data_IF_289880100424
#
_entry.id   IF_289880100424
#
_cell.length_a   1.000
_cell.length_b   1.000
_cell.length_c   1.000
_cell.angle_alpha   90.00
_cell.angle_beta   90.00
_cell.angle_gamma   90.00
#
_symmetry.space_group_name_H-M   'P 1'
#
loop_
_entity.id
_entity.type
_entity.pdbx_description
1 polymer ?
#
# COMPACT_ATOMS: atom_id res chain seq x y z
N UNK A 1 24.46 -33.98 -47.78
CA UNK A 1 24.51 -32.45 -48.50
C UNK A 1 24.23 -31.49 -47.26
N UNK A 2 24.80 -31.21 -46.44
CA UNK A 2 25.99 -32.16 -45.75
C UNK A 2 26.27 -31.43 -44.68
N UNK A 3 27.54 -33.06 -43.98
CA UNK A 3 28.02 -32.85 -42.35
C UNK A 3 29.21 -32.96 -42.98
N UNK A 4 30.32 -32.72 -41.56
CA UNK A 4 31.84 -32.97 -41.96
C UNK A 4 32.77 -31.97 -42.08
N UNK A 5 33.94 -31.74 -42.18
CA UNK A 5 34.22 -31.32 -40.80
C UNK A 5 35.67 -31.05 -40.96
N UNK A 6 36.09 -30.68 -39.78
CA UNK A 6 37.72 -30.63 -39.09
C UNK A 6 38.98 -29.40 -38.55
N UNK A 7 39.53 -30.54 -37.93
CA UNK A 7 40.76 -29.54 -36.72
C UNK A 7 40.74 -29.34 -35.68
N UNK A 8 41.25 -29.75 -34.96
CA UNK A 8 42.35 -30.08 -34.66
C UNK A 8 43.63 -29.40 -34.59
N UNK A 9 44.59 -28.40 -33.50
CA UNK A 9 44.89 -29.34 -32.12
C UNK A 9 45.90 -27.96 -31.36
N UNK A 10 46.17 -27.86 -29.90
CA UNK A 10 46.77 -29.08 -29.19
C UNK A 10 46.62 -29.07 -27.82
N UNK A 11 47.32 -28.67 -26.61
CA UNK A 11 47.16 -29.06 -25.68
C UNK A 11 47.79 -28.38 -24.61
N UNK A 12 47.90 -28.64 -23.55
CA UNK A 12 49.11 -29.03 -22.17
C UNK A 12 49.36 -27.80 -20.99
N UNK A 13 48.70 -28.44 -20.10
CA UNK A 13 49.00 -28.22 -18.34
C UNK A 13 50.22 -26.93 -18.48
N UNK A 14 49.51 -26.12 -16.77
CA UNK A 14 50.00 -27.08 -15.37
C UNK A 14 49.13 -26.80 -14.18
N UNK A 15 49.56 -27.65 -13.23
CA UNK A 15 49.22 -27.81 -12.09
C UNK A 15 50.14 -26.59 -11.16
N UNK A 16 49.75 -26.28 -9.51
CA UNK A 16 49.83 -26.82 -8.60
C UNK A 16 49.56 -25.24 -7.40
N UNK A 17 48.86 -25.90 -6.52
CA UNK A 17 49.24 -25.40 -5.23
C UNK A 17 50.25 -25.96 -4.62
N UNK A 18 50.78 -25.67 -2.90
CA UNK A 18 50.23 -24.66 -2.07
C UNK A 18 50.96 -23.35 -1.19
N UNK A 19 50.54 -23.17 -0.02
CA UNK A 19 51.40 -22.59 0.73
C UNK A 19 51.14 -21.73 2.20
N UNK A 20 51.44 -21.89 3.06
CA UNK A 20 51.22 -21.03 4.14
C UNK A 20 52.51 -19.80 4.94
N UNK A 21 51.91 -18.91 5.45
CA UNK A 21 52.64 -18.31 6.59
C UNK A 21 54.07 -17.78 6.46
N UNK A 22 54.15 -16.81 7.42
CA UNK A 22 55.14 -16.57 8.25
C UNK A 22 54.94 -15.18 9.27
N UNK A 23 55.05 -14.94 9.97
CA UNK A 23 55.19 -13.39 10.75
C UNK A 23 56.62 -13.04 11.14
N UNK A 24 56.24 -11.76 10.86
CA UNK A 24 57.47 -10.92 11.47
C UNK A 24 57.25 -9.55 12.12
N UNK A 25 57.70 -9.51 13.19
CA UNK A 25 57.88 -8.70 14.24
C UNK A 25 58.78 -7.60 13.91
N UNK A 26 58.74 -5.87 13.85
CA UNK A 26 59.72 -5.10 14.05
C UNK A 26 58.51 -3.87 14.84
N UNK A 27 59.65 -3.25 15.81
CA UNK A 27 59.15 -2.43 16.93
C UNK A 27 59.67 -1.36 16.74
N UNK A 28 59.55 -0.57 16.71
CA UNK A 28 59.72 0.91 17.42
C UNK A 28 58.24 2.02 17.05
N UNK A 29 58.44 3.00 18.26
CA UNK A 29 57.35 4.01 18.55
C UNK A 29 57.53 5.17 17.06
N UNK A 30 56.92 6.04 16.46
CA UNK A 30 55.25 6.88 17.38
C UNK A 30 54.40 7.70 16.74
N UNK A 31 53.34 7.92 17.38
CA UNK A 31 52.66 9.30 17.19
C UNK A 31 51.88 9.61 15.99
N UNK A 32 50.59 9.02 15.89
CA UNK A 32 49.32 10.06 15.48
C UNK A 32 48.20 8.86 14.83
N UNK A 33 47.19 8.59 16.01
CA UNK A 33 45.98 8.08 15.95
C UNK A 33 45.00 8.92 15.85
N UNK A 34 44.32 9.20 14.74
CA UNK A 34 42.78 10.23 14.70
C UNK A 34 41.77 8.68 15.05
N UNK A 35 40.86 8.89 15.60
CA UNK A 35 39.43 8.03 15.91
C UNK A 35 38.92 7.33 14.73
N UNK A 36 39.38 5.63 14.76
CA UNK A 36 38.51 5.04 14.27
C UNK A 36 37.52 4.42 15.33
N UNK A 37 35.94 4.43 15.79
CA UNK A 37 35.39 3.41 16.33
C UNK A 37 34.91 2.09 16.18
N UNK A 38 35.89 1.21 16.75
CA UNK A 38 35.23 -0.23 16.66
C UNK A 38 34.19 -0.59 17.42
N UNK A 39 33.41 -0.41 17.37
CA UNK A 39 32.87 -1.54 18.33
C UNK A 39 33.08 -2.64 19.43
N UNK A 40 33.52 -3.20 19.97
CA UNK A 40 34.07 -4.49 20.75
C UNK A 40 33.36 -4.72 21.88
N UNK A 41 33.29 -5.50 22.74
CA UNK A 41 32.10 -5.86 23.28
C UNK A 41 32.45 -5.38 25.05
N UNK A 42 31.43 -5.02 26.06
CA UNK A 42 32.08 -4.30 27.16
C UNK A 42 31.92 -5.80 28.39
N UNK A 43 33.09 -6.01 28.97
CA UNK A 43 32.92 -7.01 29.98
C UNK A 43 31.90 -6.73 30.92
N UNK A 44 31.23 -8.26 31.68
CA UNK A 44 30.66 -8.21 32.52
C UNK A 44 31.36 -8.24 33.29
N UNK A 45 31.44 -7.35 34.58
CA UNK A 45 31.47 -7.67 35.68
C UNK A 45 30.71 -7.14 36.87
N UNK A 46 30.63 -7.99 37.91
CA UNK A 46 29.27 -8.01 38.82
C UNK A 46 29.77 -6.82 40.05
N UNK A 47 28.42 -6.70 40.68
CA UNK A 47 28.67 -5.61 41.85
C UNK A 47 28.21 -3.88 41.51
N UNK A 48 26.91 -3.48 42.17
CA UNK A 48 26.22 -3.89 43.72
C UNK A 48 24.93 -4.00 43.38
N UNK A 49 24.33 -4.34 44.62
CA UNK A 49 22.89 -4.63 44.84
C UNK A 49 22.47 -2.74 45.66
N UNK A 50 21.04 -2.22 44.65
CA UNK A 50 21.00 -1.11 45.57
C UNK A 50 20.46 0.14 44.77
N UNK A 51 20.40 -0.03 43.53
CA UNK A 51 19.72 0.88 42.52
C UNK A 51 17.82 0.14 42.36
N UNK A 52 17.33 1.44 42.39
CA UNK A 52 15.81 0.67 41.92
C UNK A 52 15.39 0.38 40.05
N UNK A 53 14.77 0.14 40.23
CA UNK A 53 14.26 -0.74 38.70
C UNK A 53 13.67 0.71 38.03
N UNK A 54 14.61 1.63 38.03
CA UNK A 54 14.10 2.72 37.03
C UNK A 54 14.27 1.97 35.35
N UNK A 55 13.49 1.77 34.85
CA UNK A 55 13.48 1.38 33.45
C UNK A 55 14.00 2.55 32.78
N UNK A 56 15.55 1.74 31.87
CA UNK A 56 16.33 2.46 31.09
C UNK A 56 15.43 3.35 29.48
N UNK A 57 15.16 4.54 29.58
CA UNK A 57 14.34 4.54 27.75
C UNK A 57 15.57 4.70 27.30
N UNK A 58 15.64 4.21 26.34
CA UNK A 58 16.46 4.76 24.77
C UNK A 58 15.81 5.44 24.35
N UNK A 59 15.95 6.44 23.44
CA UNK A 59 16.21 7.10 22.15
C UNK A 59 16.61 6.33 20.75
N UNK A 60 15.42 5.32 20.45
CA UNK A 60 15.81 5.31 18.95
C UNK A 60 15.56 6.16 17.72
N UNK A 61 16.18 6.09 16.75
CA UNK A 61 16.41 6.72 15.54
C UNK A 61 15.59 6.02 14.09
N UNK A 62 14.26 6.63 13.80
CA UNK A 62 13.88 5.42 12.96
C UNK A 62 13.47 6.31 11.83
N UNK A 63 14.26 5.80 10.27
CA UNK A 63 13.79 6.48 9.08
C UNK A 63 12.63 6.29 8.72
N UNK A 64 12.18 7.32 7.60
CA UNK A 64 10.52 7.36 7.29
C UNK A 64 11.10 8.08 6.17
N UNK A 65 10.19 7.54 4.80
CA UNK A 65 9.72 8.31 3.80
C UNK A 65 8.60 8.59 3.31
N UNK A 66 8.30 9.98 2.92
CA UNK A 66 7.04 10.46 2.85
C UNK A 66 6.69 10.63 1.11
N UNK A 67 5.25 9.69 0.80
CA UNK A 67 5.02 9.19 -0.54
C UNK A 67 3.87 10.05 -1.13
N UNK A 68 3.62 10.59 -2.40
CA UNK A 68 2.38 10.76 -2.71
C UNK A 68 1.81 9.68 -3.28
N UNK A 69 0.56 9.03 -3.57
CA UNK A 69 0.33 7.74 -3.99
C UNK A 69 -0.34 7.94 -5.32
N UNK A 70 -0.94 7.01 -6.34
CA UNK A 70 -1.99 7.57 -7.00
C UNK A 70 -2.28 8.78 -7.78
N UNK A 71 -0.43 9.38 -8.08
CA UNK A 71 -0.23 10.68 -8.44
C UNK A 71 1.05 10.93 -9.06
N UNK A 72 1.75 11.51 -10.14
CA UNK A 72 2.69 11.71 -10.92
C UNK A 72 3.57 13.29 -10.52
N UNK A 73 2.63 13.52 -9.36
CA UNK A 73 3.26 15.47 -8.91
C UNK A 73 3.08 14.93 -7.53
N UNK A 74 4.03 15.61 -7.08
CA UNK A 74 4.19 16.16 -5.72
C UNK A 74 3.30 16.70 -4.93
N UNK A 75 2.58 16.58 -3.64
CA UNK A 75 1.92 17.06 -3.04
C UNK A 75 -0.03 16.97 -3.15
N UNK A 76 -0.23 16.38 -4.12
CA UNK A 76 -1.31 15.72 -4.81
C UNK A 76 -1.45 14.15 -4.68
N UNK A 77 -2.30 13.22 -5.65
CA UNK A 77 -2.47 12.08 -4.60
C UNK A 77 -3.04 11.59 -3.06
N UNK A 78 -2.29 10.16 -2.49
CA UNK A 78 -2.92 9.74 -1.30
C UNK A 78 -1.63 9.78 -0.53
N UNK A 79 -1.07 10.44 0.47
CA UNK A 79 -0.17 10.30 1.42
C UNK A 79 0.13 9.05 2.61
N UNK A 80 1.62 9.16 2.13
CA UNK A 80 1.61 7.94 2.65
C UNK A 80 3.15 8.06 3.61
N UNK A 81 3.33 7.86 4.94
CA UNK A 81 4.52 7.00 5.75
C UNK A 81 5.38 5.90 5.34
N UNK A 82 6.26 5.76 4.92
CA UNK A 82 6.97 4.34 4.87
C UNK A 82 7.78 4.29 5.39
N UNK A 83 8.30 3.59 6.54
CA UNK A 83 9.22 2.65 7.43
C UNK A 83 10.04 2.13 6.99
N UNK A 84 11.30 2.30 6.22
CA UNK A 84 12.21 1.46 5.68
C UNK A 84 12.91 -0.13 6.44
N UNK A 85 12.87 -0.04 7.61
CA UNK A 85 13.06 -0.96 8.58
C UNK A 85 12.15 -1.31 10.02
N UNK A 86 10.82 -1.68 9.32
CA UNK A 86 9.83 -2.04 10.10
C UNK A 86 10.41 -3.48 11.06
N UNK A 87 10.98 -4.17 10.49
CA UNK A 87 11.71 -5.50 11.33
C UNK A 87 11.93 -4.97 12.92
N UNK A 88 12.50 -4.02 12.61
CA UNK A 88 13.01 -3.26 14.18
C UNK A 88 12.26 -2.08 15.14
N UNK A 89 11.02 -2.22 14.36
CA UNK A 89 10.19 -1.80 15.80
C UNK A 89 9.00 -2.90 16.17
N UNK A 90 9.32 -2.15 17.31
CA UNK A 90 7.85 -3.19 18.04
C UNK A 90 6.55 -2.81 17.84
N UNK A 91 5.66 -3.97 17.76
CA UNK A 91 4.23 -3.82 17.27
C UNK A 91 3.07 -2.56 17.70
N UNK A 92 3.79 -2.43 19.08
CA UNK A 92 2.89 -1.44 20.03
C UNK A 92 3.46 0.03 19.48
N UNK A 93 4.44 0.05 19.08
CA UNK A 93 4.72 1.33 18.44
C UNK A 93 4.72 1.84 17.10
N UNK A 94 4.33 0.32 16.01
CA UNK A 94 3.82 1.07 14.72
C UNK A 94 2.82 1.45 14.85
N UNK A 95 1.87 1.23 15.45
CA UNK A 95 0.14 1.89 16.01
C UNK A 95 0.89 3.61 16.34
N UNK A 96 1.39 3.71 17.50
CA UNK A 96 1.71 5.21 17.88
C UNK A 96 2.37 6.04 16.69
N UNK A 97 3.37 5.53 15.94
CA UNK A 97 3.99 5.97 14.66
C UNK A 97 3.35 5.89 13.99
N UNK A 98 2.07 5.84 13.38
CA UNK A 98 1.08 5.82 12.29
C UNK A 98 0.17 6.72 13.32
N UNK A 99 -0.46 7.11 14.31
CA UNK A 99 -0.94 8.07 15.25
C UNK A 99 -0.31 9.37 14.69
N UNK A 100 1.19 9.16 15.11
CA UNK A 100 1.87 10.71 14.81
C UNK A 100 1.87 10.82 13.80
N UNK A 101 1.81 10.62 12.45
CA UNK A 101 1.80 10.97 11.15
C UNK A 101 0.63 11.96 10.88
N UNK A 102 -0.42 11.16 11.28
CA UNK A 102 -1.76 11.66 11.09
C UNK A 102 -2.07 11.34 9.69
N UNK A 103 -1.43 10.69 8.48
CA UNK A 103 -1.53 9.95 7.57
C UNK A 103 -2.70 9.21 7.63
N UNK A 104 -3.47 9.10 6.20
CA UNK A 104 -4.38 7.98 5.93
C UNK A 104 -3.82 6.67 6.28
N UNK A 105 -2.57 6.52 5.98
CA UNK A 105 -2.31 5.18 6.61
C UNK A 105 -0.33 5.31 6.66
N UNK A 106 0.27 4.67 7.43
CA UNK A 106 1.73 4.33 7.37
C UNK A 106 2.00 2.56 7.36
N UNK A 107 3.49 2.69 6.32
CA UNK A 107 3.42 1.20 6.17
C UNK A 107 5.06 1.10 6.72
N UNK A 108 5.25 -0.26 7.07
CA UNK A 108 5.80 -1.11 7.56
C UNK A 108 6.62 -2.08 6.49
N UNK A 109 7.80 -1.76 6.53
CA UNK A 109 8.72 -2.65 5.30
C UNK A 109 9.26 -3.74 6.22
N UNK A 110 8.96 -5.38 6.51
CA UNK A 110 9.45 -6.31 7.05
C UNK A 110 10.08 -7.62 6.11
N UNK A 111 10.68 -7.79 6.68
CA UNK A 111 11.08 -9.38 5.70
C UNK A 111 10.04 -10.30 5.75
N UNK A 112 9.88 -10.78 4.53
CA UNK A 112 9.09 -12.07 4.63
C UNK A 112 9.25 -13.10 5.36
N UNK A 113 8.17 -13.94 5.99
CA UNK A 113 8.17 -14.75 6.91
C UNK A 113 7.85 -15.81 5.65
N UNK A 114 7.37 -16.29 4.68
CA UNK A 114 7.12 -17.38 4.10
C UNK A 114 7.98 -16.92 2.68
N UNK A 115 8.57 -18.20 2.32
CA UNK A 115 9.48 -18.37 1.34
C UNK A 115 9.01 -18.07 -0.24
N UNK A 116 7.83 -17.67 -0.10
CA UNK A 116 6.81 -17.48 -1.45
C UNK A 116 7.04 -16.02 -1.32
N UNK A 117 7.27 -15.11 -0.98
CA UNK A 117 6.93 -13.67 -0.86
C UNK A 117 8.27 -12.93 -0.30
N UNK A 118 8.41 -11.52 -1.32
CA UNK A 118 10.15 -10.94 -1.80
C UNK A 118 10.31 -10.35 -0.43
N UNK A 119 8.84 -9.68 0.18
CA UNK A 119 8.99 -8.94 1.15
C UNK A 119 7.50 -9.02 2.32
N UNK A 120 7.05 -8.17 3.29
CA UNK A 120 5.77 -8.20 4.18
C UNK A 120 5.56 -7.04 4.67
N UNK A 121 4.49 -6.48 4.44
CA UNK A 121 4.01 -5.24 4.75
C UNK A 121 3.16 -5.27 5.96
N UNK A 122 2.91 -4.75 7.07
CA UNK A 122 2.07 -4.18 8.29
C UNK A 122 1.64 -2.73 7.80
N UNK A 123 0.35 -2.22 7.91
CA UNK A 123 0.00 -1.17 7.27
C UNK A 123 -0.81 -0.72 8.53
N UNK A 124 -1.00 0.02 8.90
CA UNK A 124 -1.31 0.81 10.10
C UNK A 124 -2.29 2.42 9.60
N UNK A 125 -3.74 2.58 9.76
CA UNK A 125 -4.67 3.71 10.15
C UNK A 125 -3.84 4.37 11.02
N UNK A 126 -4.40 5.46 11.47
CA UNK A 126 -3.60 6.40 12.75
C UNK A 126 -4.19 5.51 14.41
N UNK A 127 -5.67 4.58 13.70
CA UNK A 127 -6.17 3.99 15.09
C UNK A 127 -6.10 2.34 15.05
N UNK A 128 -5.82 1.99 13.71
CA UNK A 128 -5.69 0.36 13.73
C UNK A 128 -4.92 -0.23 12.36
N UNK A 129 -4.44 -1.21 12.81
CA UNK A 129 -4.01 -2.44 11.59
C UNK A 129 -4.61 -2.51 10.05
N UNK A 130 -4.18 -2.40 9.00
CA UNK A 130 -5.48 -2.68 8.40
C UNK A 130 -4.65 -4.38 7.59
N UNK A 131 -5.42 -5.30 7.39
CA UNK A 131 -5.21 -6.61 6.95
C UNK A 131 -4.47 -6.37 5.15
N UNK A 132 -4.76 -5.36 4.80
CA UNK A 132 -4.30 -4.67 3.39
C UNK A 132 -4.73 -3.54 3.07
N UNK A 133 -3.90 -2.87 2.16
CA UNK A 133 -4.75 -1.74 1.71
C UNK A 133 -3.41 -1.31 0.24
N UNK A 134 -4.45 -1.01 -1.06
CA UNK A 134 -4.22 -0.45 -2.40
C UNK A 134 -3.04 0.29 -2.03
N UNK A 135 -3.43 1.72 -1.65
CA UNK A 135 -2.52 2.51 -1.51
C UNK A 135 -0.96 2.81 -0.48
N UNK A 136 -0.78 1.73 0.57
CA UNK A 136 0.08 1.37 1.11
C UNK A 136 1.00 0.97 0.18
N UNK A 137 0.47 -0.32 -0.20
CA UNK A 137 1.35 -1.80 -0.84
C UNK A 137 1.54 -1.24 -2.78
N UNK A 138 1.55 0.14 -3.04
CA UNK A 138 1.93 0.53 -3.98
C UNK A 138 2.86 1.35 -4.14
N UNK A 139 2.72 2.60 -2.74
CA UNK A 139 4.15 3.27 -2.34
C UNK A 139 4.88 2.74 -1.82
N UNK A 140 4.90 1.80 -1.33
CA UNK A 140 5.45 0.50 -0.38
C UNK A 140 6.98 0.00 -1.60
N UNK A 141 6.11 -0.27 -2.43
CA UNK A 141 6.78 -0.84 -3.62
C UNK A 141 7.57 -0.29 -4.55
N UNK A 142 7.17 1.11 -4.27
CA UNK A 142 7.83 2.37 -5.34
C UNK A 142 9.16 2.66 -3.95
N UNK A 143 9.09 2.35 -2.96
CA UNK A 143 10.21 3.24 -2.19
C UNK A 143 10.98 1.44 -1.85
N UNK A 144 10.67 0.15 -1.68
CA UNK A 144 10.84 -0.98 -2.69
C UNK A 144 12.61 -0.71 -3.15
N UNK A 145 12.07 -0.03 -4.54
CA UNK A 145 12.53 0.43 -5.94
C UNK A 145 13.15 1.10 -5.31
N UNK A 146 12.84 2.13 -4.90
CA UNK A 146 13.99 3.36 -4.66
C UNK A 146 15.46 3.06 -3.41
N UNK A 147 15.22 2.18 -2.43
CA UNK A 147 15.87 1.25 -1.98
C UNK A 147 16.43 0.37 -2.28
N UNK A 148 16.60 0.14 -4.26
CA UNK A 148 16.95 -0.73 -4.65
C UNK A 148 16.90 -2.08 -4.35
N UNK A 149 16.21 -2.86 -3.50
CA UNK A 149 15.46 -3.81 -2.95
C UNK A 149 14.71 -4.36 -3.88
N UNK A 150 14.33 -3.98 -5.19
CA UNK A 150 13.81 -4.43 -6.12
C UNK A 150 14.65 -3.89 -7.55
N UNK A 151 15.04 -4.93 -8.33
CA UNK A 151 16.18 -4.81 -9.40
C UNK A 151 15.09 -4.20 -10.46
N UNK A 152 15.31 -3.34 -11.72
CA UNK A 152 15.43 -2.71 -12.77
C UNK A 152 14.71 -4.05 -13.53
N UNK A 153 13.76 -3.92 -14.18
CA UNK A 153 13.30 -5.48 -15.24
C UNK A 153 12.23 -6.10 -14.46
N UNK A 154 12.93 -6.33 -13.00
CA UNK A 154 11.67 -7.02 -12.54
C UNK A 154 10.27 -6.70 -12.77
N UNK A 155 9.69 -8.20 -13.22
CA UNK A 155 8.17 -7.78 -13.73
C UNK A 155 7.41 -7.85 -12.99
N UNK A 156 7.28 -8.23 -11.25
CA UNK A 156 6.13 -8.83 -10.58
C UNK A 156 7.34 -8.84 -9.30
N UNK A 157 6.49 -8.40 -8.07
CA UNK A 157 6.83 -9.23 -6.69
C UNK A 157 5.51 -10.01 -6.49
N UNK A 158 5.68 -10.57 -5.00
CA UNK A 158 5.06 -11.18 -3.84
C UNK A 158 5.37 -10.59 -2.62
N UNK A 159 4.08 -9.81 -1.96
CA UNK A 159 3.92 -9.17 -0.99
C UNK A 159 3.12 -10.13 0.52
N UNK A 160 4.04 -10.26 1.19
CA UNK A 160 3.13 -10.74 2.45
C UNK A 160 2.26 -9.54 3.23
N UNK A 161 0.97 -9.87 2.78
CA UNK A 161 0.11 -8.83 3.39
C UNK A 161 -0.63 -9.80 4.91
N UNK A 162 -1.54 -8.82 5.78
CA UNK A 162 -1.84 -9.83 6.20
C UNK A 162 -3.75 -10.59 5.89
N UNK A 163 -3.91 -10.44 4.18
CA UNK A 163 -4.66 -11.36 4.00
C UNK A 163 -3.55 -12.32 3.17
N UNK A 164 -2.44 -12.79 3.26
CA UNK A 164 -1.68 -13.55 2.38
C UNK A 164 -0.55 -13.11 1.38
N UNK A 165 -0.04 -13.91 0.55
CA UNK A 165 0.77 -13.42 -0.25
C UNK A 165 0.13 -12.64 -1.63
N UNK A 166 0.19 -11.51 -1.70
CA UNK A 166 0.20 -10.60 -2.89
C UNK A 166 0.96 -10.39 -4.51
N UNK A 167 0.32 -10.40 -5.43
CA UNK A 167 1.18 -10.40 -5.98
C UNK A 167 1.22 -8.83 -7.09
N UNK A 168 2.65 -7.99 -6.75
CA UNK A 168 2.09 -6.76 -7.51
C UNK A 168 2.77 -6.74 -8.74
N UNK A 169 2.36 -6.45 -9.86
CA UNK A 169 3.16 -6.59 -11.51
C UNK A 169 3.71 -5.01 -11.00
N UNK A 170 4.65 -4.66 -11.55
CA UNK A 170 5.93 -3.94 -12.16
C UNK A 170 5.80 -3.42 -13.44
N UNK A 171 5.71 -2.10 -13.64
CA UNK A 171 6.33 -1.91 -15.02
C UNK A 171 6.63 -0.36 -15.21
N UNK A 172 8.47 -0.82 -15.89
CA UNK A 172 9.69 -0.07 -15.60
C UNK A 172 9.91 0.76 -16.67
N UNK A 173 10.49 1.88 -16.37
CA UNK A 173 10.79 2.69 -18.02
C UNK A 173 12.25 3.34 -17.51
N UNK A 174 13.07 2.65 -18.35
CA UNK A 174 14.37 2.47 -18.13
C UNK A 174 14.67 1.75 -16.77
N UNK A 175 15.08 2.23 -15.64
CA UNK A 175 15.96 2.03 -14.61
C UNK A 175 14.99 2.28 -13.62
N UNK A 176 13.94 3.22 -13.84
CA UNK A 176 12.34 4.08 -12.97
C UNK A 176 11.29 3.17 -12.91
N UNK A 177 10.65 2.56 -11.68
CA UNK A 177 9.54 1.96 -11.94
C UNK A 177 8.76 3.42 -12.25
N UNK A 178 7.90 3.09 -13.25
CA UNK A 178 6.51 3.68 -13.23
C UNK A 178 5.51 3.56 -12.86
N UNK A 179 5.15 2.34 -12.68
CA UNK A 179 3.49 2.05 -12.36
C UNK A 179 4.00 0.86 -11.75
N UNK A 180 2.81 0.88 -10.27
CA UNK A 180 2.88 -0.77 -10.04
C UNK A 180 1.57 -1.48 -9.72
N UNK A 181 0.95 -2.62 -9.75
CA UNK A 181 -0.33 -2.76 -10.09
C UNK A 181 -0.26 -4.14 -9.08
N UNK A 182 -1.24 -3.93 -8.17
CA UNK A 182 -1.23 -4.54 -6.60
C UNK A 182 -2.59 -5.48 -7.44
N UNK A 183 -1.99 -7.49 -7.10
CA UNK A 183 -3.86 -7.88 -7.78
C UNK A 183 -4.76 -7.58 -6.03
N UNK A 184 -6.14 -7.96 -6.54
CA UNK A 184 -7.03 -7.73 -5.23
C UNK A 184 -8.18 -8.99 -5.43
N UNK A 185 -8.23 -10.00 -4.69
CA UNK A 185 -9.09 -10.55 -4.34
C UNK A 185 -10.45 -10.28 -5.10
N UNK A 186 -11.29 -11.42 -6.03
CA UNK A 186 -12.80 -11.16 -6.22
C UNK A 186 -13.32 -10.70 -5.14
N UNK A 187 -14.24 -9.55 -5.23
CA UNK A 187 -14.91 -9.18 -3.65
C UNK A 187 -15.94 -10.15 -3.29
N UNK A 188 -16.06 -10.04 -1.93
CA UNK A 188 -16.91 -10.59 -1.44
C UNK A 188 -18.83 -9.68 -1.48
N UNK A 189 -19.73 -10.16 -1.89
CA UNK A 189 -20.52 -9.33 -2.01
C UNK A 189 -21.59 -9.08 -0.69
N UNK A 190 -21.62 -8.18 0.00
CA UNK A 190 -22.30 -8.26 1.47
C UNK A 190 -23.37 -7.60 1.58
N UNK A 191 -24.21 -7.16 2.82
CA UNK A 191 -25.38 -6.39 2.93
C UNK A 191 -25.59 -5.38 2.12
N UNK A 192 -26.56 -5.08 1.89
CA UNK A 192 -27.17 -4.10 0.69
C UNK A 192 -28.62 -3.19 2.04
N UNK A 193 -28.19 -1.87 1.43
CA UNK A 193 -29.29 -1.05 2.13
C UNK A 193 -30.10 -0.93 1.22
N UNK A 194 -31.50 -1.03 1.23
CA UNK A 194 -32.60 -0.51 -0.25
C UNK A 194 -33.23 0.96 0.12
N UNK A 195 -32.92 0.99 1.29
CA UNK A 195 -33.71 2.23 1.79
C UNK A 195 -32.97 4.02 1.65
N UNK A 196 -33.27 4.19 0.53
CA UNK A 196 -32.73 5.54 -0.15
C UNK A 196 -33.05 6.41 0.30
N UNK A 197 -33.74 6.75 1.59
CA UNK A 197 -34.25 7.86 2.10
C UNK A 197 -33.15 7.69 3.68
N UNK A 198 -32.94 6.67 4.28
CA UNK A 198 -31.78 6.74 5.20
C UNK A 198 -30.87 6.62 4.65
N UNK A 199 -30.45 6.41 3.40
CA UNK A 199 -28.96 6.67 2.66
C UNK A 199 -28.95 8.15 2.12
N UNK A 200 -29.84 9.26 1.81
CA UNK A 200 -30.37 10.64 1.79
C UNK A 200 -29.71 11.09 2.70
N UNK A 201 -30.51 10.90 3.93
CA UNK A 201 -29.87 11.65 5.88
C UNK A 201 -28.43 11.10 6.27
N UNK A 202 -27.73 9.80 5.52
CA UNK A 202 -26.63 9.39 5.97
C UNK A 202 -25.64 10.44 5.28
N UNK A 203 -25.78 10.46 4.07
CA UNK A 203 -25.25 11.31 2.89
C UNK A 203 -25.49 12.62 3.07
N UNK A 204 -26.44 13.71 3.68
CA UNK A 204 -26.89 14.83 3.49
C UNK A 204 -27.33 15.03 2.09
N UNK A 205 -27.99 14.39 1.44
CA UNK A 205 -28.64 14.76 0.21
C UNK A 205 -29.78 14.33 0.14
N UNK A 206 -30.74 14.82 -0.81
CA UNK A 206 -31.87 14.11 -1.41
C UNK A 206 -31.98 12.85 -2.18
N UNK A 207 -33.39 11.77 -1.55
CA UNK A 207 -33.09 10.44 -1.68
C UNK A 207 -33.03 10.23 -3.29
N UNK A 208 -33.41 11.16 -4.18
CA UNK A 208 -33.61 11.28 -5.70
C UNK A 208 -32.23 11.39 -5.93
N UNK A 209 -31.25 12.18 -5.30
CA UNK A 209 -29.56 11.49 -5.91
C UNK A 209 -28.74 10.76 -5.30
N UNK A 210 -29.95 9.37 -5.12
CA UNK A 210 -28.99 7.94 -4.88
C UNK A 210 -29.60 7.59 -6.41
N UNK A 211 -28.36 7.10 -7.02
CA UNK A 211 -28.70 6.22 -8.16
C UNK A 211 -29.80 5.05 -8.71
N UNK A 212 -30.75 5.15 -9.29
CA UNK A 212 -31.37 3.91 -9.80
C UNK A 212 -31.78 2.95 -8.49
N UNK A 213 -32.49 2.23 -8.14
CA UNK A 213 -32.53 1.35 -7.22
C UNK A 213 -31.77 0.08 -7.21
N UNK A 214 -31.78 -0.57 -8.80
CA UNK A 214 -31.58 -1.21 -9.84
C UNK A 214 -29.90 -1.82 -9.36
N UNK A 215 -29.68 -0.61 -8.83
CA UNK A 215 -27.75 -0.68 -8.95
C UNK A 215 -27.89 -0.09 -7.22
N UNK A 216 -28.33 -1.35 -6.28
CA UNK A 216 -28.69 -0.80 -4.71
C UNK A 216 -27.37 -0.53 -4.07
N UNK A 217 -27.42 0.16 -3.08
CA UNK A 217 -26.05 0.64 -1.89
C UNK A 217 -25.41 -0.96 -1.11
N UNK A 218 -24.54 -0.86 -1.45
CA UNK A 218 -24.07 -2.53 -1.08
C UNK A 218 -22.52 -2.50 -0.51
N UNK A 219 -22.21 -3.16 0.81
CA UNK A 219 -21.37 -3.41 1.38
C UNK A 219 -20.00 -4.73 0.34
N UNK A 220 -19.22 -3.67 -0.06
CA UNK A 220 -17.94 -5.18 -0.80
C UNK A 220 -16.93 -5.13 -0.21
N UNK A 221 -16.22 -6.33 -0.41
CA UNK A 221 -14.78 -6.33 0.40
C UNK A 221 -13.95 -7.04 -0.15
N UNK A 222 -12.60 -6.45 -0.90
CA UNK A 222 -11.45 -7.51 -0.95
C UNK A 222 -10.39 -7.59 0.64
N UNK A 223 -11.18 -7.55 1.55
CA UNK A 223 -10.37 -7.67 2.68
C UNK A 223 -10.51 -6.68 3.69
N UNK A 224 -11.30 -5.50 2.89
CA UNK A 224 -11.52 -4.84 3.94
C UNK A 224 -13.49 -4.11 3.12
N UNK A 225 -14.36 -3.92 4.30
CA UNK A 225 -15.60 -3.89 3.96
C UNK A 225 -15.90 -1.92 3.90
N UNK A 226 -15.99 -1.84 2.75
CA UNK A 226 -16.58 -0.65 2.25
C UNK A 226 -18.35 -0.63 1.93
N UNK A 227 -18.92 0.63 2.17
CA UNK A 227 -20.95 0.46 1.64
C UNK A 227 -20.58 1.30 0.28
N UNK A 228 -20.61 0.93 -1.04
CA UNK A 228 -20.57 1.65 -1.86
C UNK A 228 -22.08 2.27 -2.09
N UNK A 229 -21.93 3.15 -2.54
CA UNK A 229 -23.63 4.46 -3.04
C UNK A 229 -23.11 4.87 -3.89
N UNK A 230 -23.70 4.73 -5.54
CA UNK A 230 -23.33 5.14 -6.65
C UNK A 230 -24.46 6.69 -6.64
N UNK A 231 -23.93 7.57 -6.82
CA UNK A 231 -25.26 9.42 -7.17
C UNK A 231 -24.84 9.44 -8.53
N UNK A 232 -26.10 10.13 -8.66
CA UNK A 232 -26.68 10.60 -9.65
C UNK A 232 -25.72 11.73 -10.72
N UNK A 233 -24.42 12.43 -9.96
CA UNK A 233 -23.85 13.45 -10.78
C UNK A 233 -22.79 13.39 -9.51
N UNK A 234 -21.31 14.01 -10.47
CA UNK A 234 -20.44 14.32 -9.94
C UNK A 234 -20.36 15.41 -8.53
N UNK A 235 -21.00 16.32 -9.05
CA UNK A 235 -21.77 17.54 -8.15
C UNK A 235 -22.42 16.76 -7.01
N UNK A 236 -23.04 15.65 -7.53
CA UNK A 236 -24.02 15.10 -5.54
C UNK A 236 -22.63 14.38 -5.05
N UNK A 237 -21.55 13.74 -5.52
CA UNK A 237 -20.20 13.46 -4.66
C UNK A 237 -19.81 14.41 -3.88
N UNK A 238 -19.92 15.52 -4.52
CA UNK A 238 -19.15 16.91 -4.28
C UNK A 238 -19.45 17.51 -2.88
N UNK A 239 -21.49 17.28 -2.98
CA UNK A 239 -22.68 17.95 -1.90
C UNK A 239 -21.96 16.99 -0.65
N UNK A 240 -22.18 15.42 -0.96
CA UNK A 240 -21.77 14.57 0.39
C UNK A 240 -21.38 15.50 1.79
N UNK A 241 -22.17 15.60 2.41
CA UNK A 241 -22.12 15.57 3.89
C UNK A 241 -22.07 14.48 4.71
N UNK A 242 -21.31 13.83 5.30
CA UNK A 242 -21.43 12.61 5.98
C UNK A 242 -22.28 12.96 7.51
N UNK A 243 -23.79 12.27 8.04
CA UNK A 243 -24.22 12.52 9.04
C UNK A 243 -23.81 11.35 9.68
N UNK A 244 -22.54 11.68 10.72
CA UNK A 244 -22.43 10.04 11.26
C UNK A 244 -23.78 9.54 12.30
N UNK A 245 -24.58 9.93 12.80
CA UNK A 245 -25.71 9.00 13.44
C UNK A 245 -26.93 8.54 12.54
N UNK A 246 -26.98 9.15 11.55
CA UNK A 246 -27.68 8.82 10.39
C UNK A 246 -27.25 7.16 9.67
N UNK A 247 -25.97 7.53 9.56
CA UNK A 247 -24.92 6.18 9.17
C UNK A 247 -24.73 5.03 10.27
N UNK A 248 -24.62 5.09 11.60
CA UNK A 248 -24.75 4.42 12.29
C UNK A 248 -26.20 3.58 12.33
N UNK A 249 -27.22 4.02 12.65
CA UNK A 249 -28.41 3.82 12.47
C UNK A 249 -28.89 2.94 11.21
N UNK A 250 -28.38 3.30 10.06
CA UNK A 250 -28.42 2.90 8.57
C UNK A 250 -27.42 0.96 8.63
N UNK A 251 -26.26 1.51 8.97
CA UNK A 251 -25.52 0.06 9.27
C UNK A 251 -26.56 -0.98 10.01
N UNK A 252 -26.81 -0.38 11.68
CA UNK A 252 -27.81 -1.24 12.28
C UNK A 252 -28.99 -2.10 11.68
N UNK A 253 -29.30 -1.30 11.13
CA UNK A 253 -30.49 -1.88 10.21
C UNK A 253 -29.90 -2.96 9.12
N UNK A 254 -28.84 -2.97 8.74
CA UNK A 254 -27.68 -3.66 8.12
C UNK A 254 -27.39 -5.05 8.42
N UNK A 255 -27.57 -5.24 9.88
CA UNK A 255 -26.56 -6.17 11.08
C UNK A 255 -25.09 -5.45 10.88
N UNK A 256 -24.88 -4.27 10.84
CA UNK A 256 -23.24 -4.00 11.03
C UNK A 256 -23.14 -3.10 11.82
N UNK A 257 -21.90 -3.17 12.32
CA UNK A 257 -21.70 -2.34 13.45
C UNK A 257 -21.21 -1.00 12.58
N UNK A 258 -19.98 -1.14 12.03
CA UNK A 258 -19.16 -0.08 11.69
C UNK A 258 -18.65 -0.13 9.92
N UNK A 259 -18.59 0.48 9.00
CA UNK A 259 -18.72 0.51 7.91
C UNK A 259 -18.10 2.24 7.34
N UNK A 260 -16.87 2.23 6.41
CA UNK A 260 -16.31 3.18 5.46
C UNK A 260 -17.62 3.22 4.65
N UNK A 261 -17.75 4.76 3.99
CA UNK A 261 -18.77 4.89 3.04
C UNK A 261 -18.17 5.60 2.05
N UNK A 262 -18.24 4.47 0.65
CA UNK A 262 -17.95 5.21 -0.87
C UNK A 262 -18.62 5.32 -1.68
N UNK A 263 -18.65 7.13 -1.62
CA UNK A 263 -19.72 7.58 -2.46
C UNK A 263 -18.89 7.49 -4.01
N UNK A 264 -19.82 7.57 -5.28
CA UNK A 264 -19.14 7.51 -6.79
C UNK A 264 -20.42 8.04 -7.40
N UNK A 265 -19.71 8.54 -8.45
CA UNK A 265 -20.72 8.48 -10.17
C UNK A 265 -19.87 7.87 -11.40
N UNK A 266 -21.01 7.54 -11.86
CA UNK A 266 -20.70 7.54 -13.31
C UNK A 266 -20.57 8.61 -14.68
N UNK A 267 -21.33 9.80 -14.02
CA UNK A 267 -21.31 11.22 -15.27
C UNK A 267 -19.93 11.26 -15.46
N UNK A 268 -20.10 10.87 -17.01
CA UNK A 268 -18.38 11.12 -17.91
C UNK A 268 -18.28 12.76 -17.61
N UNK A 269 -16.94 12.97 -17.66
CA UNK A 269 -16.70 14.12 -18.13
C UNK A 269 -15.28 14.29 -18.92
N UNK A 270 -15.31 15.21 -19.75
CA UNK A 270 -13.91 14.97 -20.81
C UNK A 270 -12.83 15.08 -19.45
N UNK A 271 -12.23 13.43 -18.64
CA UNK A 271 -11.22 13.63 -18.07
C UNK A 271 -11.13 12.04 -18.00
N UNK A 272 -11.19 11.06 -18.94
CA UNK A 272 -10.98 9.60 -19.28
C UNK A 272 -11.41 8.96 -17.96
N UNK A 273 -12.17 9.30 -16.94
CA UNK A 273 -12.01 8.84 -15.69
C UNK A 273 -13.73 7.94 -15.61
N UNK A 274 -14.02 6.57 -15.59
CA UNK A 274 -14.80 5.80 -15.50
C UNK A 274 -16.00 6.22 -14.16
N UNK A 275 -15.35 6.56 -13.33
CA UNK A 275 -15.71 7.10 -11.90
C UNK A 275 -15.23 8.23 -11.11
N UNK A 276 -15.92 9.14 -10.62
CA UNK A 276 -15.73 10.05 -9.97
C UNK A 276 -16.51 9.76 -8.26
N UNK A 277 -15.08 9.97 -7.75
CA UNK A 277 -15.23 9.03 -5.76
C UNK A 277 -15.05 9.86 -4.69
N UNK A 278 -15.64 9.74 -3.79
CA UNK A 278 -15.20 10.13 -2.31
C UNK A 278 -15.03 8.65 -1.13
N UNK A 279 -14.44 9.00 -0.32
CA UNK A 279 -14.24 7.98 0.36
C UNK A 279 -14.44 8.59 2.13
N UNK A 280 -15.03 8.19 2.78
CA UNK A 280 -15.15 8.59 4.40
C UNK A 280 -15.33 7.33 5.18
N UNK A 281 -13.78 7.50 5.79
CA UNK A 281 -13.53 6.20 6.90
C UNK A 281 -13.23 6.55 8.42
N UNK A 282 -14.40 7.60 9.26
CA UNK A 282 -14.00 8.05 10.49
C UNK A 282 -14.09 7.12 11.32
N UNK A 283 -14.29 5.52 11.30
CA UNK A 283 -13.77 4.51 11.81
C UNK A 283 -12.40 3.85 11.58
N UNK A 284 -11.12 4.58 10.98
CA UNK A 284 -10.42 4.25 10.66
C UNK A 284 -9.59 5.70 11.47
N UNK A 285 -9.51 6.68 11.68
CA UNK A 285 -9.23 7.89 12.51
C UNK A 285 -9.32 9.54 11.44
N UNK A 286 -9.47 9.06 10.18
CA UNK A 286 -9.27 9.87 9.01
C UNK A 286 -10.74 10.54 8.75
N UNK A 287 -11.33 11.87 8.45
CA UNK A 287 -12.66 12.23 7.82
C UNK A 287 -13.07 11.73 6.74
N UNK A 288 -12.03 11.57 5.65
CA UNK A 288 -11.82 11.29 4.59
C UNK A 288 -10.70 10.70 3.55
N UNK A 289 -10.55 10.06 2.96
CA UNK A 289 -9.67 9.83 2.36
C UNK A 289 -9.05 9.93 0.76
N UNK A 290 -8.27 10.40 0.61
CA UNK A 290 -7.94 10.74 -0.95
C UNK A 290 -7.81 10.07 -1.91
N UNK A 291 -7.54 8.69 -1.97
CA UNK A 291 -7.38 7.95 -2.56
C UNK A 291 -7.46 6.37 -2.11
N UNK A 292 -8.40 5.52 -1.89
CA UNK A 292 -9.02 4.27 -1.91
C UNK A 292 -8.82 3.37 -2.61
N UNK A 293 -7.25 2.90 -2.83
CA UNK A 293 -6.77 2.15 -3.46
C UNK A 293 -7.65 0.19 -3.16
N UNK A 294 -7.62 -0.02 -1.73
CA UNK A 294 -8.19 -1.17 -1.50
C UNK A 294 -9.85 -1.02 -1.83
N UNK A 295 -10.66 -0.09 -1.73
CA UNK A 295 -11.71 -0.27 -2.32
C UNK A 295 -12.24 -0.39 -4.02
N UNK A 296 -11.23 0.06 -5.01
CA UNK A 296 -10.89 0.00 -6.12
C UNK A 296 -11.20 -1.38 -7.30
N UNK A 297 -10.97 -2.34 -6.62
CA UNK A 297 -11.40 -3.80 -6.95
C UNK A 297 -13.33 -3.81 -6.87
N UNK A 298 -12.93 -3.98 -5.11
CA UNK A 298 -14.60 -4.01 -5.13
C UNK A 298 -16.03 -2.47 -5.94
N UNK A 299 -15.19 -1.27 -6.63
CA UNK A 299 -16.00 -0.75 -7.02
C UNK A 299 -16.04 -1.00 -8.53
N UNK A 300 -14.76 -1.43 -9.42
CA UNK A 300 -14.78 -2.25 -10.51
C UNK A 300 -15.88 -3.25 -10.23
N UNK A 301 -16.20 -4.26 -9.64
CA UNK A 301 -16.72 -5.14 -9.54
C UNK A 301 -18.19 -4.82 -9.89
N UNK A 302 -18.88 -4.04 -8.42
CA UNK A 302 -19.74 -3.37 -8.50
C UNK A 302 -20.38 -2.62 -9.76
N UNK A 303 -19.29 -2.09 -10.63
CA UNK A 303 -19.95 -1.50 -11.76
C UNK A 303 -19.88 -2.26 -12.96
N UNK A 304 -19.16 -3.41 -12.53
CA UNK A 304 -19.38 -4.61 -14.01
C UNK A 304 -20.98 -5.48 -13.68
N UNK A 305 -21.19 -5.43 -12.31
CA UNK A 305 -22.51 -6.01 -11.91
C UNK A 305 -23.53 -5.25 -12.35
N UNK A 306 -23.72 -4.54 -11.83
CA UNK A 306 -24.69 -3.15 -11.79
C UNK A 306 -25.32 -2.35 -13.13
N UNK A 307 -23.92 -1.56 -13.87
CA UNK A 307 -23.84 -1.10 -14.95
C UNK A 307 -22.74 -2.11 -15.95
N UNK A 308 -23.42 -3.25 -16.57
CA UNK A 308 -22.49 -3.32 -17.32
C UNK A 308 -22.34 -3.28 -19.06
N UNK A 309 -22.57 -2.03 -19.38
CA UNK A 309 -22.66 -1.50 -20.36
C UNK A 309 -21.69 0.14 -20.28
N UNK A 310 -21.41 0.13 -18.63
CA UNK A 310 -20.37 1.07 -18.67
C UNK A 310 -18.85 0.66 -19.06
N UNK A 311 -18.65 -0.68 -18.69
CA UNK A 311 -17.33 -1.33 -18.85
C UNK A 311 -17.31 -2.18 -20.68
N UNK A 312 -17.19 -1.60 -21.24
CA UNK A 312 -17.35 -2.12 -23.07
C UNK A 312 -15.55 -2.22 -23.45
N UNK A 313 -14.85 -2.04 -22.66
CA UNK A 313 -13.14 -2.59 -23.12
C UNK A 313 -12.36 -3.44 -21.73
N UNK A 314 -11.41 -4.30 -22.34
CA UNK A 314 -10.15 -4.45 -21.51
C UNK A 314 -9.51 -3.95 -20.39
N UNK A 315 -9.74 -2.68 -20.51
CA UNK A 315 -9.12 -1.70 -19.64
C UNK A 315 -7.61 -1.33 -20.07
N UNK A 316 -6.96 -0.83 -19.34
CA UNK A 316 -7.55 0.26 -18.15
C UNK A 316 -8.35 1.03 -17.71
N UNK A 317 -9.12 1.27 -16.89
CA UNK A 317 -9.88 2.35 -16.53
C UNK A 317 -9.49 3.13 -15.48
N UNK A 318 -10.06 4.51 -15.35
CA UNK A 318 -9.65 5.37 -14.15
C UNK A 318 -10.76 5.56 -13.55
N UNK A 319 -10.18 5.07 -11.86
CA UNK A 319 -11.21 6.22 -10.92
C UNK A 319 -10.27 7.19 -10.59
N UNK A 320 -11.48 8.47 -10.69
CA UNK A 320 -10.47 9.65 -9.74
C UNK A 320 -11.03 10.15 -8.29
N UNK A 321 -10.25 10.17 -7.71
CA UNK A 321 -10.72 10.36 -6.33
C UNK A 321 -9.98 11.90 -5.86
N UNK A 322 -10.40 12.30 -4.37
CA UNK A 322 -9.75 12.81 -3.95
C UNK A 322 -9.68 14.64 -4.60
N UNK A 323 -10.14 15.02 -5.33
CA UNK A 323 -10.29 16.53 -6.20
C UNK A 323 -11.11 17.20 -4.87
N UNK A 324 -12.17 16.69 -4.55
CA UNK A 324 -12.52 17.79 -2.98
C UNK A 324 -11.52 18.03 -2.56
N UNK A 325 -10.86 17.43 -2.01
CA UNK A 325 -10.10 17.47 -0.63
C UNK A 325 -8.80 18.56 -1.06
N UNK A 326 -8.60 18.88 -2.32
CA UNK A 326 -7.48 19.27 -3.23
C UNK A 326 -6.31 18.29 -3.37
N UNK A 327 -6.62 17.20 -3.20
CA UNK A 327 -5.35 16.16 -3.70
C UNK A 327 -6.05 15.38 -4.59
N UNK A 328 -6.32 15.57 -5.86
CA UNK A 328 -6.82 14.67 -7.22
C UNK A 328 -5.77 13.09 -7.22
N UNK A 329 -6.12 12.68 -7.44
CA UNK A 329 -5.73 10.97 -7.70
C UNK A 329 -6.05 10.43 -8.63
N UNK A 330 -5.21 9.23 -9.61
CA UNK A 330 -5.61 8.42 -10.60
C UNK A 330 -5.28 7.49 -9.92
N UNK A 331 -6.60 6.50 -9.59
CA UNK A 331 -6.41 4.98 -9.71
C UNK A 331 -7.00 4.13 -10.58
N UNK A 332 -5.97 3.58 -11.17
CA UNK A 332 -6.10 2.48 -12.31
C UNK A 332 -6.90 1.23 -12.16
N UNK A 333 -7.38 0.77 -12.48
CA UNK A 333 -8.19 -0.70 -12.60
C UNK A 333 -8.31 -1.28 -13.59
N UNK A 334 -8.09 -2.81 -13.61
CA UNK A 334 -8.13 -3.79 -14.90
C UNK A 334 -8.42 -5.21 -14.55
N UNK A 335 -9.55 -5.83 -15.08
CA UNK A 335 -9.74 -6.85 -14.67
C UNK A 335 -8.64 -8.20 -14.15
N UNK A 336 -8.92 -9.42 -13.89
CA UNK A 336 -7.75 -10.01 -13.66
C UNK A 336 -8.20 -11.35 -13.36
N UNK A 337 -7.49 -11.90 -14.40
CA UNK A 337 -6.28 -12.04 -15.81
C UNK A 337 -7.09 -10.66 -16.47
N UNK A 338 -5.99 -10.43 -17.13
CA UNK A 338 -5.93 -9.69 -18.35
C UNK A 338 -6.07 -9.93 -19.54
N UNK A 339 -6.65 -9.69 -20.34
CA UNK A 339 -7.38 -10.39 -21.97
C UNK A 339 -8.88 -9.95 -22.31
N UNK A 340 -8.94 -10.46 -23.77
CA UNK A 340 -10.63 -10.49 -24.08
C UNK A 340 -11.41 -11.47 -23.40
N UNK A 341 -10.62 -12.28 -22.41
CA UNK A 341 -11.36 -13.34 -21.93
C UNK A 341 -11.98 -12.90 -20.62
N UNK A 342 -11.14 -11.61 -19.83
CA UNK A 342 -11.52 -11.12 -18.93
C UNK A 342 -12.53 -10.86 -18.42
N UNK A 343 -13.48 -10.58 -19.14
CA UNK A 343 -14.86 -10.16 -18.73
C UNK A 343 -15.71 -11.24 -18.87
N UNK A 344 -15.25 -12.33 -18.66
CA UNK A 344 -15.93 -13.45 -18.45
C UNK A 344 -15.36 -14.34 -17.44
N UNK A 345 -14.46 -14.34 -16.82
CA UNK A 345 -13.26 -14.30 -15.83
C UNK A 345 -14.02 -13.77 -14.73
N UNK A 346 -13.16 -14.26 -13.21
CA UNK A 346 -13.96 -13.65 -11.72
C UNK A 346 -13.75 -12.29 -11.94
N UNK A 347 -14.65 -11.61 -11.03
CA UNK A 347 -14.66 -9.79 -10.56
C UNK A 347 -13.50 -9.81 -9.80
N UNK A 348 -12.43 -10.28 -9.92
CA UNK A 348 -10.75 -10.07 -9.55
C UNK A 348 -10.26 -9.20 -10.68
N UNK A 349 -9.48 -7.98 -9.87
CA UNK A 349 -9.05 -6.45 -10.29
C UNK A 349 -7.32 -6.52 -10.18
N UNK A 350 -7.24 -5.98 -11.21
CA UNK A 350 -5.51 -5.31 -10.46
C UNK A 350 -5.89 -3.80 -10.55
N UNK A 351 -5.36 -3.48 -9.10
CA UNK A 351 -5.61 -1.99 -9.13
C UNK A 351 -3.96 -1.74 -8.87
N UNK A 352 -3.98 -0.31 -9.73
CA UNK A 352 -2.45 0.25 -10.16
C UNK A 352 -2.21 1.91 -10.01
N UNK A 353 -1.03 2.45 -9.98
CA UNK A 353 -0.60 3.79 -10.67
C UNK A 353 0.62 4.12 -10.49
N UNK A 354 0.95 5.12 -10.03
CA UNK A 354 2.28 6.51 -9.66
C UNK A 354 2.03 6.28 -8.62
N UNK A 355 3.71 6.64 -8.01
CA UNK A 355 3.67 7.42 -6.76
C UNK A 355 5.47 8.46 -7.16
N UNK A 356 4.77 8.98 -6.07
CA UNK A 356 6.15 10.48 -6.00
C UNK A 356 6.77 10.06 -4.70
N UNK A 357 8.08 10.37 -4.58
CA UNK A 357 8.75 10.36 -3.66
C UNK A 357 8.41 11.69 -3.16
N UNK A 358 8.40 12.22 -1.87
CA UNK A 358 8.13 13.72 -1.73
C UNK A 358 9.24 14.11 -0.63
N UNK A 359 10.37 12.91 0.42
CA UNK A 359 10.73 13.69 1.33
C UNK A 359 11.11 12.45 2.42
N UNK A 360 12.00 12.48 3.26
CA UNK A 360 12.55 11.67 4.56
C UNK A 360 12.96 12.72 5.36
N UNK A 361 12.51 11.33 6.51
CA UNK A 361 13.90 12.02 7.74
C UNK A 361 14.00 11.00 9.18
N UNK A 362 13.98 11.01 10.01
CA UNK A 362 14.17 10.44 11.23
C UNK A 362 13.12 10.96 12.09
N UNK A 363 12.26 10.36 12.83
CA UNK A 363 11.45 10.45 14.21
C UNK A 363 12.44 9.82 15.31
N UNK A 364 12.71 10.61 16.42
CA UNK A 364 13.78 10.29 17.87
C UNK A 364 12.29 9.49 18.55
N UNK A 365 12.41 8.63 19.16
CA UNK A 365 11.52 7.92 20.14
C UNK A 365 11.73 7.36 21.09
N UNK A 366 11.09 7.51 21.89
CA UNK A 366 11.33 7.16 23.64
C UNK A 366 10.87 5.65 23.14
N UNK A 367 11.98 4.62 23.68
CA UNK A 367 11.38 3.20 24.01
C UNK A 367 12.24 2.85 25.35
N UNK A 368 11.11 1.66 25.62
CA UNK A 368 11.72 1.10 27.01
C UNK A 368 13.19 0.00 26.51
N UNK A 369 14.28 -0.12 26.93
CA UNK A 369 15.29 -1.57 26.64
C UNK A 369 14.76 -2.07 26.98
#
# INVERSE_FOLDING_TARGET
MDIHANRIEDARRRRLLPGYATCTRYRHENSNLRNIFLDMPVPFSRIARGESLLERLVVISIRYQLWDVFTDAPLTGNQLAVIPEGDRIPPQLMQRIANEFSLPETSFLLSATSRDSNCRFRIFTPQRELPMAGHPTIGSTFALARLKRIQPGATAISVELGIGPTSVDLVWRKDRLESAWMAQNAPEFGPVCQDAESLGRTLGLDSSRIANLAAPAQILSSGVPLLFVCLTSRADVDRVALNRAALTQCLERMGVEECPVYVFSLEPADDGALTYSRMFAPVFGIEEDPATGGASGPLFAYVRTYYPNAVTASGPFLNRQGVKLGRPSEIYMRPSPSGEEALAAPLGARIGGHAVFVGEGTLSVQAKA
#
